data_IF_394759822819
#
_entry.id   IF_394759822819
#
_cell.length_a   1.000
_cell.length_b   1.000
_cell.length_c   1.000
_cell.angle_alpha   90.00
_cell.angle_beta   90.00
_cell.angle_gamma   90.00
#
_symmetry.space_group_name_H-M   'P 1'
#
loop_
_entity.id
_entity.type
_entity.pdbx_description
1 polymer ?
#
# COMPACT_ATOMS: atom_id res chain seq x y z
N UNK A 1 28.94 2.35 -10.22
CA UNK A 1 28.65 2.69 -9.31
C UNK A 1 27.94 1.50 -8.51
N UNK A 2 26.51 1.13 -8.94
CA UNK A 2 25.69 0.09 -7.82
C UNK A 2 27.09 -1.17 -8.29
N UNK A 3 27.71 -1.49 -9.25
CA UNK A 3 28.76 -2.24 -9.40
C UNK A 3 30.01 -2.41 -8.29
N UNK A 4 30.12 -0.91 -7.67
CA UNK A 4 31.39 -1.05 -6.79
C UNK A 4 30.30 -0.99 -5.77
N UNK A 5 29.19 -1.07 -5.04
CA UNK A 5 28.42 -1.57 -4.09
C UNK A 5 28.40 -2.64 -3.68
N UNK A 6 28.19 -3.62 -5.10
CA UNK A 6 27.61 -4.82 -5.09
C UNK A 6 29.03 -5.72 -5.16
N UNK A 7 30.02 -5.05 -5.98
CA UNK A 7 31.98 -5.49 -5.43
C UNK A 7 32.24 -5.14 -4.08
N UNK A 8 31.94 -4.14 -3.03
CA UNK A 8 32.39 -4.07 -1.84
C UNK A 8 31.25 -5.26 -1.18
N UNK A 9 29.81 -5.37 -1.53
CA UNK A 9 29.09 -6.65 -0.83
C UNK A 9 29.45 -7.51 -1.12
N UNK A 10 30.35 -7.83 -2.37
CA UNK A 10 30.72 -9.29 -2.57
C UNK A 10 32.05 -9.68 -2.37
N UNK A 11 33.36 -8.76 -2.02
CA UNK A 11 34.30 -8.86 -1.97
C UNK A 11 35.08 -8.49 -0.12
N UNK A 12 34.37 -8.13 0.21
CA UNK A 12 34.52 -7.45 1.70
C UNK A 12 34.72 -9.23 2.35
N UNK A 13 35.98 -9.03 3.00
CA UNK A 13 36.23 -10.26 3.61
C UNK A 13 35.24 -10.70 4.71
N UNK A 14 34.96 -11.98 5.50
CA UNK A 14 34.44 -11.73 6.31
C UNK A 14 35.37 -11.50 7.58
N UNK A 15 36.53 -12.21 7.07
CA UNK A 15 37.89 -11.90 8.40
C UNK A 15 37.93 -10.20 8.45
N UNK A 16 37.22 -9.17 7.90
CA UNK A 16 37.19 -7.48 7.79
C UNK A 16 35.86 -7.48 9.05
N UNK A 17 34.94 -8.66 8.86
CA UNK A 17 33.89 -8.11 9.69
C UNK A 17 34.37 -8.91 11.38
N UNK A 18 34.65 -9.92 11.11
CA UNK A 18 35.27 -9.78 12.68
C UNK A 18 36.47 -9.58 13.10
N UNK A 19 37.17 -8.96 12.52
CA UNK A 19 38.13 -7.95 12.78
C UNK A 19 37.53 -6.72 13.75
N UNK A 20 36.50 -5.93 13.21
CA UNK A 20 35.35 -5.15 13.38
C UNK A 20 35.14 -5.45 14.89
N UNK A 21 34.46 -6.56 14.86
CA UNK A 21 33.63 -6.96 16.11
C UNK A 21 34.58 -7.22 17.50
N UNK A 22 35.90 -7.76 17.03
CA UNK A 22 36.98 -8.07 17.56
C UNK A 22 37.95 -6.87 18.76
N UNK A 23 37.24 -5.85 18.07
CA UNK A 23 37.96 -4.27 18.27
C UNK A 23 37.03 -3.94 18.89
N UNK A 24 35.14 -3.93 18.73
CA UNK A 24 33.88 -3.40 19.37
C UNK A 24 34.07 -2.54 18.67
N UNK A 25 33.99 -2.47 17.56
CA UNK A 25 33.93 -1.37 16.42
C UNK A 25 32.74 -1.43 15.57
N UNK A 26 31.26 -1.55 16.66
CA UNK A 26 30.03 -2.00 16.15
C UNK A 26 29.37 -1.05 14.76
N UNK A 27 29.97 0.15 15.18
CA UNK A 27 30.00 1.58 14.48
C UNK A 27 30.26 0.70 12.96
N UNK A 28 30.94 0.72 12.61
CA UNK A 28 31.62 0.05 11.06
C UNK A 28 31.23 -0.87 10.84
N UNK A 29 30.91 -1.76 11.53
CA UNK A 29 30.53 -3.29 11.51
C UNK A 29 28.88 -2.86 10.99
N UNK A 30 27.91 -1.94 11.69
CA UNK A 30 26.94 -1.59 11.07
C UNK A 30 26.26 -1.35 9.65
N UNK A 31 27.74 -0.26 9.36
CA UNK A 31 27.82 -0.08 8.03
C UNK A 31 28.14 -0.84 6.75
N UNK A 32 28.84 -2.14 7.34
CA UNK A 32 29.23 -3.49 6.48
C UNK A 32 28.05 -3.89 6.29
N UNK A 33 27.23 -4.52 7.11
CA UNK A 33 26.18 -5.26 7.49
C UNK A 33 24.92 -4.29 6.46
N UNK A 34 25.09 -3.13 6.44
CA UNK A 34 23.84 -2.23 5.36
C UNK A 34 24.30 -2.65 4.17
N UNK A 35 25.58 -2.41 3.65
CA UNK A 35 26.10 -2.90 2.60
C UNK A 35 25.13 -4.19 1.76
N UNK A 36 25.63 -5.31 2.82
CA UNK A 36 25.46 -6.68 2.62
C UNK A 36 24.04 -6.87 2.41
N UNK A 37 23.26 -5.94 3.18
CA UNK A 37 21.70 -5.97 3.03
C UNK A 37 21.36 -7.03 4.57
N UNK A 38 21.95 -7.34 5.13
CA UNK A 38 21.74 -8.41 6.70
C UNK A 38 21.05 -7.31 7.63
N UNK A 39 20.19 -6.81 7.41
CA UNK A 39 19.22 -6.11 8.43
C UNK A 39 19.79 -6.14 9.88
N UNK A 40 18.91 -7.62 10.14
CA UNK A 40 18.99 -8.40 11.63
C UNK A 40 20.24 -7.99 12.04
N UNK A 41 21.41 -8.17 11.62
CA UNK A 41 22.84 -8.07 11.97
C UNK A 41 23.16 -6.74 11.99
N UNK A 42 22.95 -5.89 11.34
CA UNK A 42 22.83 -4.32 11.56
C UNK A 42 22.11 -3.85 12.78
N UNK A 43 20.76 -4.47 13.04
CA UNK A 43 20.47 -3.56 14.40
C UNK A 43 20.73 -4.20 15.22
N UNK A 44 21.23 -5.65 15.46
CA UNK A 44 21.85 -5.90 16.42
C UNK A 44 23.39 -5.12 17.02
N UNK A 45 24.32 -4.55 15.99
CA UNK A 45 24.97 -3.53 15.71
C UNK A 45 25.04 -2.23 16.45
N UNK A 46 24.17 -1.91 16.05
CA UNK A 46 23.29 -0.35 16.31
C UNK A 46 22.88 -0.60 17.96
N UNK A 47 22.11 -2.02 18.67
CA UNK A 47 21.76 -1.74 19.85
C UNK A 47 23.07 -1.81 20.94
N UNK A 48 24.59 -2.51 20.45
CA UNK A 48 25.36 -2.74 21.14
C UNK A 48 26.27 -1.42 21.60
N UNK A 49 25.72 -0.43 20.81
CA UNK A 49 25.63 0.85 21.17
C UNK A 49 25.04 2.06 21.18
N UNK A 50 23.84 1.24 22.38
CA UNK A 50 22.84 1.91 22.50
C UNK A 50 21.83 2.83 21.57
N UNK A 51 21.92 2.72 19.94
CA UNK A 51 20.98 2.88 19.13
C UNK A 51 19.66 2.93 18.95
N UNK A 52 18.63 2.37 20.29
CA UNK A 52 17.87 1.37 20.22
C UNK A 52 16.78 1.48 19.08
N UNK A 53 16.61 2.99 19.11
CA UNK A 53 15.29 3.47 17.88
C UNK A 53 15.80 2.90 16.58
N UNK A 54 16.49 3.36 15.94
CA UNK A 54 17.45 2.62 14.83
C UNK A 54 17.49 1.02 14.70
N UNK A 55 17.50 0.55 15.63
CA UNK A 55 17.49 -1.06 15.99
C UNK A 55 16.37 -1.23 15.97
N UNK A 56 15.42 -1.22 16.53
CA UNK A 56 13.98 -1.52 16.57
C UNK A 56 13.56 -1.33 15.02
N UNK A 57 13.59 0.19 14.56
CA UNK A 57 13.12 -0.26 13.18
C UNK A 57 13.77 -0.56 12.44
N UNK A 58 15.07 -1.09 12.20
CA UNK A 58 15.11 -2.59 11.65
C UNK A 58 14.84 -3.35 11.66
N UNK A 59 14.69 -3.96 12.74
CA UNK A 59 14.20 -5.27 12.98
C UNK A 59 12.30 -5.22 12.52
N UNK A 60 11.70 -4.04 13.04
CA UNK A 60 10.24 -3.79 12.37
C UNK A 60 10.18 -3.87 11.05
N UNK A 61 11.13 -3.53 10.49
CA UNK A 61 11.19 -4.10 8.59
C UNK A 61 11.60 -4.73 8.13
N UNK A 62 12.23 -5.57 8.62
CA UNK A 62 12.71 -6.91 8.45
C UNK A 62 11.52 -7.95 8.87
N UNK A 63 10.67 -7.96 9.79
CA UNK A 63 9.55 -8.32 9.79
C UNK A 63 8.20 -7.98 8.78
N UNK A 64 8.03 -6.31 8.78
CA UNK A 64 7.24 -6.24 7.71
C UNK A 64 7.36 -6.79 6.50
N UNK A 65 8.93 -6.91 5.66
CA UNK A 65 9.41 -7.23 4.32
C UNK A 65 9.45 -8.85 4.39
N UNK A 66 9.18 -9.74 5.63
CA UNK A 66 9.05 -10.87 5.42
C UNK A 66 7.74 -11.29 5.33
N UNK A 67 6.60 -10.78 6.39
CA UNK A 67 5.24 -10.70 5.86
C UNK A 67 4.56 -10.06 4.84
N UNK A 68 5.02 -8.94 4.51
CA UNK A 68 4.58 -8.43 2.88
C UNK A 68 5.06 -8.97 1.69
N UNK A 69 4.52 -10.11 1.37
CA UNK A 69 5.02 -11.13 0.08
C UNK A 69 4.86 -10.19 -1.50
N UNK A 70 5.46 -9.79 -1.94
CA UNK A 70 5.15 -9.37 -3.10
C UNK A 70 5.20 -10.48 -4.60
N UNK A 71 4.99 -11.43 -4.03
CA UNK A 71 4.78 -13.10 -4.95
C UNK A 71 4.29 -12.25 -6.52
N UNK A 72 4.65 -13.19 -7.63
CA UNK A 72 4.36 -13.31 -8.67
C UNK A 72 2.57 -13.03 -9.07
N UNK A 73 1.89 -13.63 -8.09
CA UNK A 73 0.43 -13.95 -8.23
C UNK A 73 -0.28 -13.05 -8.07
N UNK A 74 0.00 -12.20 -7.12
CA UNK A 74 -0.84 -11.61 -6.00
C UNK A 74 -0.50 -10.24 -5.22
N UNK A 75 -0.55 -8.78 -5.95
CA UNK A 75 -0.30 -7.48 -5.68
C UNK A 75 0.38 -7.01 -4.63
N UNK A 76 -0.49 -6.76 -3.59
CA UNK A 76 0.31 -6.79 -1.86
C UNK A 76 -0.11 -7.96 -0.96
N UNK A 77 0.10 -9.23 -1.48
CA UNK A 77 -0.80 -10.11 -0.64
C UNK A 77 0.45 -10.11 0.97
N UNK A 78 -0.11 -10.12 1.75
CA UNK A 78 0.11 -10.51 2.84
C UNK A 78 0.42 -11.79 3.49
N UNK A 79 1.66 -12.78 3.26
CA UNK A 79 1.50 -14.04 3.93
C UNK A 79 1.94 -13.89 5.02
N UNK A 80 1.81 -15.07 5.62
CA UNK A 80 2.18 -16.23 6.97
C UNK A 80 3.30 -16.15 6.83
N UNK A 81 4.46 -15.70 7.57
CA UNK A 81 5.90 -15.56 8.06
C UNK A 81 5.79 -16.26 9.21
N UNK A 82 6.54 -17.62 9.37
CA UNK A 82 6.74 -18.38 9.74
C UNK A 82 7.80 -17.86 11.00
N UNK A 83 8.03 -18.37 12.46
CA UNK A 83 8.65 -18.18 13.43
C UNK A 83 9.02 -17.44 13.77
N UNK A 84 8.40 -15.87 13.03
CA UNK A 84 9.01 -14.29 13.48
C UNK A 84 8.72 -13.81 14.95
N UNK A 85 8.40 -15.22 15.88
CA UNK A 85 8.45 -14.77 17.69
C UNK A 85 9.74 -14.10 18.23
N UNK A 86 10.65 -15.00 18.20
CA UNK A 86 12.17 -14.23 18.41
C UNK A 86 12.21 -12.67 18.02
N UNK A 87 11.58 -12.17 16.74
CA UNK A 87 12.24 -11.20 15.80
C UNK A 87 10.76 -9.92 16.63
N UNK A 88 10.07 -10.33 16.97
CA UNK A 88 8.64 -9.74 17.47
C UNK A 88 9.22 -9.39 19.16
N UNK A 89 9.68 -10.09 19.87
CA UNK A 89 9.58 -10.32 21.11
C UNK A 89 11.22 -8.96 21.66
N UNK A 90 12.02 -9.47 20.27
CA UNK A 90 13.02 -8.81 20.31
C UNK A 90 12.77 -7.05 19.43
N UNK A 91 12.09 -6.96 18.66
CA UNK A 91 11.57 -5.78 18.35
C UNK A 91 11.25 -4.45 19.11
N UNK A 92 10.18 -5.68 19.90
CA UNK A 92 9.21 -4.86 21.63
C UNK A 92 10.03 -4.88 22.17
N UNK A 93 11.24 -5.50 23.12
CA UNK A 93 11.96 -5.22 24.25
C UNK A 93 12.83 -3.63 23.67
N UNK A 94 13.47 -3.55 22.38
CA UNK A 94 14.43 -2.56 21.69
C UNK A 94 13.29 -1.43 21.63
N UNK A 95 11.88 -1.57 21.57
CA UNK A 95 11.74 -0.09 21.32
C UNK A 95 11.15 0.54 22.59
N UNK A 96 10.46 -0.59 23.84
CA UNK A 96 10.68 -0.07 25.12
C UNK A 96 11.69 0.75 26.11
N UNK A 97 13.11 -0.15 25.33
CA UNK A 97 13.81 1.02 25.60
C UNK A 97 14.34 2.42 24.91
N UNK A 98 13.45 2.62 24.63
CA UNK A 98 13.84 3.98 23.55
C UNK A 98 12.33 4.39 24.83
N UNK A 99 11.32 4.35 24.89
CA UNK A 99 10.68 4.87 25.46
C UNK A 99 9.15 4.06 25.34
N UNK A 100 7.80 3.97 26.68
CA UNK A 100 7.02 3.62 26.58
C UNK A 100 5.98 3.89 25.36
N UNK A 101 6.21 4.94 25.05
CA UNK A 101 5.24 5.55 23.72
C UNK A 101 5.72 4.88 22.36
N UNK A 102 6.22 4.62 22.11
CA UNK A 102 7.47 4.41 21.15
C UNK A 102 6.82 2.66 20.86
N UNK A 103 7.56 2.30 22.33
CA UNK A 103 6.70 0.87 22.46
C UNK A 103 5.93 0.45 22.11
N UNK A 104 4.51 0.98 22.47
CA UNK A 104 3.12 1.07 22.10
C UNK A 104 2.93 1.23 20.87
N UNK A 105 3.05 2.27 19.98
CA UNK A 105 3.32 2.21 18.77
C UNK A 105 3.73 1.04 17.71
N UNK A 106 5.73 0.39 17.87
CA UNK A 106 5.56 -0.29 17.56
C UNK A 106 4.80 -1.46 17.17
N UNK A 107 4.28 -1.96 18.14
CA UNK A 107 4.01 -2.93 18.84
C UNK A 107 2.66 -2.95 18.73
N UNK A 108 2.02 -2.19 18.60
CA UNK A 108 0.83 -1.94 17.64
C UNK A 108 0.62 -2.19 16.36
N UNK A 109 1.84 -2.04 15.29
CA UNK A 109 2.11 -2.19 14.24
C UNK A 109 2.19 -3.61 14.02
N UNK A 110 3.36 -4.18 14.74
CA UNK A 110 3.85 -5.94 14.48
C UNK A 110 2.89 -6.49 14.93
N UNK A 111 1.59 -6.12 15.99
CA UNK A 111 0.66 -6.58 16.51
C UNK A 111 -0.06 -7.26 15.50
N UNK A 112 -0.42 -6.07 14.60
CA UNK A 112 -1.79 -6.08 13.19
C UNK A 112 -1.03 -6.93 12.38
N UNK A 113 0.39 -6.78 12.04
CA UNK A 113 0.69 -7.40 10.76
C UNK A 113 1.34 -8.57 10.66
N UNK A 114 1.33 -8.97 12.27
CA UNK A 114 1.70 -10.49 12.81
C UNK A 114 0.34 -11.22 12.98
N UNK A 115 -0.71 -10.39 13.15
CA UNK A 115 -1.91 -11.32 13.48
C UNK A 115 -1.98 -12.50 12.07
N UNK A 116 -2.94 -13.49 13.04
CA UNK A 116 -3.25 -14.73 11.86
C UNK A 116 -4.86 -14.87 12.19
N UNK A 117 -5.81 -14.16 12.66
CA UNK A 117 -6.73 -13.84 12.93
C UNK A 117 -7.47 -13.20 12.54
N UNK A 118 -7.43 -13.04 10.81
CA UNK A 118 -7.76 -11.93 10.67
C UNK A 118 -9.76 -11.87 10.18
N UNK A 119 -10.50 -11.41 11.20
CA UNK A 119 -11.86 -11.19 10.95
C UNK A 119 -11.78 -9.64 10.62
N UNK A 120 -12.55 -9.37 9.44
CA UNK A 120 -13.15 -7.99 8.91
C UNK A 120 -13.19 -7.37 10.39
N UNK A 121 -14.21 -7.60 11.55
CA UNK A 121 -13.90 -7.05 12.74
C UNK A 121 -12.25 -6.14 13.31
N UNK A 122 -12.05 -7.57 13.34
CA UNK A 122 -10.72 -6.82 13.73
C UNK A 122 -9.45 -6.19 13.09
N UNK A 123 -9.88 -6.24 11.72
CA UNK A 123 -9.02 -5.61 10.54
C UNK A 123 -9.37 -4.15 10.87
N UNK A 124 -10.90 -3.81 11.04
CA UNK A 124 -11.37 -2.75 11.16
C UNK A 124 -11.07 -1.73 12.44
N UNK A 125 -11.03 -2.56 13.53
CA UNK A 125 -10.48 -2.16 14.63
C UNK A 125 -8.91 -1.83 14.48
N UNK A 126 -8.17 -2.44 13.76
CA UNK A 126 -6.60 -2.01 13.90
C UNK A 126 -7.04 -0.72 12.75
N UNK A 127 -7.32 -0.39 11.73
CA UNK A 127 -7.93 0.78 10.69
C UNK A 127 -7.98 2.20 12.01
N UNK A 128 -9.31 1.95 12.06
CA UNK A 128 -9.45 2.83 13.30
C UNK A 128 -8.64 2.93 14.33
N UNK A 129 -7.64 2.48 15.03
CA UNK A 129 -6.89 2.53 15.83
C UNK A 129 -5.95 3.41 15.04
N UNK A 130 -5.23 2.99 14.00
CA UNK A 130 -3.83 3.39 13.49
C UNK A 130 -4.78 4.71 12.58
N UNK A 131 -5.94 5.50 12.50
CA UNK A 131 -6.04 6.37 11.61
C UNK A 131 -5.52 7.26 12.23
N UNK A 132 -5.10 8.27 11.10
CA UNK A 132 -4.00 9.43 11.11
C UNK A 132 -2.80 8.98 12.46
N UNK A 133 -2.36 7.91 12.94
CA UNK A 133 -1.70 7.71 13.82
C UNK A 133 -0.28 6.71 12.91
N UNK A 134 -1.14 5.65 12.83
CA UNK A 134 -0.30 5.14 12.22
C UNK A 134 -0.09 4.78 10.38
N UNK A 135 0.54 5.50 9.67
CA UNK A 135 0.22 5.42 8.34
C UNK A 135 0.29 3.46 7.81
N UNK A 136 1.11 2.90 8.12
CA UNK A 136 1.33 1.89 8.02
C UNK A 136 0.28 0.74 8.23
N UNK A 137 -0.18 0.76 9.63
CA UNK A 137 -0.99 -0.21 9.66
C UNK A 137 -2.26 0.55 8.62
N UNK A 138 -2.83 1.61 8.80
CA UNK A 138 -4.22 2.05 7.81
C UNK A 138 -4.27 1.75 6.84
N UNK A 139 -2.45 1.70 5.85
CA UNK A 139 -2.35 1.82 4.81
C UNK A 139 -2.48 0.08 4.30
N UNK A 140 -1.58 -1.10 5.49
CA UNK A 140 -2.28 -2.49 4.75
C UNK A 140 -3.55 -2.93 5.35
N UNK A 141 -3.84 -2.40 6.25
CA UNK A 141 -4.99 -2.77 6.89
C UNK A 141 -6.73 -2.56 5.77
N UNK A 142 -6.12 -1.23 5.43
CA UNK A 142 -6.76 -0.89 4.03
C UNK A 142 -7.07 -1.82 2.83
N UNK A 143 -5.84 -2.21 2.22
CA UNK A 143 -5.28 -2.70 1.27
C UNK A 143 -6.28 -4.23 1.90
N UNK A 144 -5.97 -4.64 2.86
CA UNK A 144 -6.72 -6.16 3.44
C UNK A 144 -8.25 -5.83 3.13
N UNK A 145 -8.96 -5.01 3.83
CA UNK A 145 -10.28 -4.88 3.46
C UNK A 145 -10.48 -4.74 1.97
N UNK A 146 -10.03 -3.82 1.51
CA UNK A 146 -10.33 -3.74 -0.05
C UNK A 146 -9.74 -5.33 -0.64
N UNK A 147 -8.97 -6.06 -0.26
CA UNK A 147 -9.00 -7.50 -1.03
C UNK A 147 -9.70 -8.35 -0.20
N UNK A 148 -10.38 -8.51 1.07
CA UNK A 148 -11.54 -9.19 1.21
C UNK A 148 -12.93 -9.30 0.55
N UNK A 149 -13.42 -7.31 0.16
CA UNK A 149 -14.57 -6.91 -0.41
C UNK A 149 -14.57 -7.41 -1.87
N UNK A 150 -13.32 -7.54 -2.40
CA UNK A 150 -13.00 -7.16 -4.12
C UNK A 150 -13.37 -9.55 -4.02
N UNK A 151 -13.03 -9.41 -2.93
CA UNK A 151 -12.82 -11.47 -3.11
C UNK A 151 -14.50 -11.88 -3.24
N UNK A 152 -15.81 -11.07 -2.47
CA UNK A 152 -17.05 -11.43 -2.55
C UNK A 152 -17.72 -11.74 -3.63
N UNK A 153 -18.37 -12.89 -3.65
CA UNK A 153 -19.57 -12.64 -4.95
C UNK A 153 -20.85 -11.32 -4.35
N UNK A 154 -21.10 -11.11 -5.74
CA UNK A 154 -22.36 -9.81 -5.51
C UNK A 154 -23.36 -10.26 -4.70
N UNK A 155 -23.79 -11.80 -4.49
CA UNK A 155 -24.69 -12.30 -4.10
C UNK A 155 -24.53 -11.82 -2.06
N UNK A 156 -23.30 -11.90 -1.53
CA UNK A 156 -22.75 -11.28 0.05
C UNK A 156 -23.09 -10.52 -0.14
N UNK A 157 -23.49 -9.45 -1.05
CA UNK A 157 -23.48 -7.86 -0.32
C UNK A 157 -24.81 -7.33 -0.53
N UNK A 158 -24.72 -7.17 0.72
CA UNK A 158 -26.07 -6.39 0.86
C UNK A 158 -26.97 -5.40 -0.23
N UNK A 159 -27.82 -5.20 0.37
CA UNK A 159 -28.92 -4.41 -0.62
C UNK A 159 -29.05 -3.11 0.29
N UNK A 160 -28.53 -2.20 -0.58
CA UNK A 160 -28.81 -0.68 -0.29
C UNK A 160 -29.96 -0.18 0.32
N UNK A 161 -30.85 -0.84 0.27
CA UNK A 161 -31.80 -0.01 1.18
C UNK A 161 -31.88 -0.31 2.72
N UNK A 162 -30.52 -1.44 3.25
CA UNK A 162 -30.62 -1.01 4.53
C UNK A 162 -29.92 0.34 4.69
N UNK A 163 -29.50 1.23 3.78
CA UNK A 163 -28.77 2.18 4.21
C UNK A 163 -29.74 3.71 4.91
N UNK A 164 -31.43 2.93 5.07
CA UNK A 164 -31.88 4.10 6.04
C UNK A 164 -31.63 3.48 7.48
N UNK A 165 -30.76 2.48 7.72
CA UNK A 165 -30.51 2.16 8.97
C UNK A 165 -29.53 2.57 9.43
N UNK A 166 -28.22 2.59 8.21
CA UNK A 166 -27.16 2.91 8.78
C UNK A 166 -26.64 4.60 8.58
N UNK A 167 -27.86 5.37 8.31
CA UNK A 167 -27.36 6.82 8.63
C UNK A 167 -28.05 6.94 10.07
N UNK A 168 -28.38 6.13 10.87
CA UNK A 168 -28.81 5.45 12.31
C UNK A 168 -27.62 4.75 12.82
N UNK A 169 -26.93 4.39 12.13
CA UNK A 169 -25.78 3.41 13.26
C UNK A 169 -24.36 3.91 12.66
N UNK A 170 -23.41 4.00 13.57
CA UNK A 170 -21.73 4.42 13.35
C UNK A 170 -21.61 3.24 12.25
N UNK A 171 -20.45 4.21 11.28
CA UNK A 171 -19.85 3.08 10.24
C UNK A 171 -19.29 2.22 11.04
N UNK A 172 -18.84 1.71 12.25
CA UNK A 172 -17.79 0.97 12.58
C UNK A 172 -19.04 0.17 13.21
N UNK A 173 -20.18 0.33 13.48
CA UNK A 173 -21.14 -0.96 13.60
C UNK A 173 -21.22 -1.86 12.52
N UNK A 174 -21.49 -0.93 11.70
CA UNK A 174 -21.55 -2.00 10.00
C UNK A 174 -20.72 -3.10 9.94
N UNK A 175 -19.50 -2.42 9.86
CA UNK A 175 -17.88 -3.02 9.41
C UNK A 175 -18.29 -4.15 10.74
N UNK A 176 -18.24 -4.12 12.01
CA UNK A 176 -18.59 -5.30 12.80
C UNK A 176 -19.20 -6.05 12.82
N UNK A 177 -20.60 -5.78 12.19
CA UNK A 177 -21.22 -6.69 12.14
C UNK A 177 -21.76 -7.69 10.87
N UNK A 178 -20.45 -7.33 9.95
CA UNK A 178 -20.08 -8.21 9.03
C UNK A 178 -20.96 -7.96 7.66
N UNK A 179 -21.76 -6.74 7.73
CA UNK A 179 -22.43 -6.50 6.62
C UNK A 179 -21.33 -5.87 5.38
N UNK A 180 -21.76 -6.49 3.92
CA UNK A 180 -20.95 -6.21 3.02
C UNK A 180 -21.93 -4.99 1.94
N UNK A 181 -22.09 -3.82 2.09
CA UNK A 181 -22.71 -3.18 1.35
C UNK A 181 -21.62 -2.22 0.31
N UNK A 182 -22.05 -1.75 -0.80
CA UNK A 182 -21.49 -0.77 -1.83
C UNK A 182 -20.92 0.37 -0.99
N UNK A 183 -21.60 0.67 0.02
CA UNK A 183 -21.23 2.35 0.76
C UNK A 183 -19.78 1.92 1.35
N UNK A 184 -19.99 0.57 2.22
CA UNK A 184 -18.55 0.22 3.43
C UNK A 184 -17.21 0.16 1.99
N UNK A 185 -17.36 -0.77 0.92
CA UNK A 185 -16.28 -0.76 -0.26
C UNK A 185 -15.73 0.53 -0.63
N UNK A 186 -16.82 1.59 -0.87
CA UNK A 186 -16.28 2.90 -1.46
C UNK A 186 -15.30 3.67 -0.44
N UNK A 187 -15.97 3.56 0.96
CA UNK A 187 -15.56 4.64 2.22
C UNK A 187 -13.86 3.62 2.05
N UNK A 188 -13.72 2.40 2.08
CA UNK A 188 -12.47 1.31 2.10
C UNK A 188 -11.27 1.62 0.80
N UNK A 189 -12.38 2.01 -0.28
CA UNK A 189 -11.52 2.49 -1.62
C UNK A 189 -11.15 3.91 -1.14
N UNK A 190 -11.74 4.89 -0.77
CA UNK A 190 -11.14 6.12 -0.78
C UNK A 190 -10.16 6.37 0.08
N UNK A 191 -9.83 5.24 1.37
CA UNK A 191 -8.70 5.37 2.24
C UNK A 191 -7.54 5.07 1.63
N UNK A 192 -7.88 4.14 0.90
CA UNK A 192 -7.12 3.13 -0.13
C UNK A 192 -5.92 4.05 -1.58
N UNK A 193 -7.17 4.76 -2.11
CA UNK A 193 -6.57 5.63 -2.71
C UNK A 193 -6.23 6.62 -2.21
N UNK A 194 -6.23 7.29 -1.28
CA UNK A 194 -5.77 8.55 -0.96
C UNK A 194 -4.17 8.62 -0.14
N UNK A 195 -3.85 6.70 0.41
CA UNK A 195 -3.08 6.65 0.40
C UNK A 195 -1.64 5.94 -0.35
N UNK A 196 -2.50 4.97 -1.74
CA UNK A 196 -1.81 4.85 -2.60
C UNK A 196 -1.32 6.56 -3.50
N UNK A 197 -2.20 7.11 -3.15
CA UNK A 197 -1.75 8.45 -4.27
C UNK A 197 -0.65 9.10 -3.19
N UNK A 198 -0.40 9.19 -2.21
CA UNK A 198 0.99 9.89 -1.31
C UNK A 198 2.02 9.32 -1.62
N UNK A 199 2.16 7.74 -1.88
CA UNK A 199 3.01 6.62 -2.52
C UNK A 199 3.09 7.25 -3.84
N UNK A 200 2.61 7.38 -5.02
CA UNK A 200 2.80 8.13 -5.91
C UNK A 200 3.68 9.22 -5.93
N UNK A 201 2.78 10.05 -5.61
CA UNK A 201 3.71 11.83 -4.98
C UNK A 201 5.09 11.54 -4.17
N UNK A 202 5.10 10.83 -3.65
CA UNK A 202 6.64 10.40 -2.91
C UNK A 202 7.43 9.98 -3.80
N UNK A 203 7.46 8.62 -4.56
CA UNK A 203 8.14 8.33 -5.70
C UNK A 203 8.71 9.38 -6.78
N UNK A 204 7.61 10.18 -7.28
CA UNK A 204 7.45 11.40 -8.29
C UNK A 204 8.38 12.46 -7.83
N UNK A 205 8.99 12.53 -6.32
CA UNK A 205 9.37 13.54 -5.82
C UNK A 205 8.62 14.91 -5.62
N UNK A 206 7.41 14.88 -5.64
CA UNK A 206 6.73 16.24 -5.95
C UNK A 206 6.23 16.49 -4.22
N UNK A 207 6.86 15.86 -3.38
CA UNK A 207 6.55 16.32 -1.35
C UNK A 207 7.58 16.87 -1.02
N UNK A 208 7.79 18.20 -0.57
CA UNK A 208 8.60 18.85 -0.19
C UNK A 208 8.57 19.31 1.78
N UNK A 209 7.59 18.49 2.32
CA UNK A 209 7.47 18.46 3.54
C UNK A 209 7.48 17.81 4.80
N UNK A 210 7.49 17.65 5.90
CA UNK A 210 7.87 16.65 7.09
C UNK A 210 6.86 15.60 6.65
N UNK A 211 5.37 15.50 5.81
CA UNK A 211 4.96 14.59 4.99
C UNK A 211 5.44 13.01 4.72
N UNK A 212 6.96 13.73 3.98
CA UNK A 212 7.68 13.34 3.36
C UNK A 212 8.32 11.61 4.27
N UNK A 213 8.45 11.91 5.53
CA UNK A 213 9.35 11.04 5.89
C UNK A 213 8.58 9.79 6.77
N UNK A 214 7.53 9.68 6.76
CA UNK A 214 6.30 9.48 7.04
C UNK A 214 5.97 8.19 5.69
N UNK A 215 5.69 8.83 4.49
CA UNK A 215 5.85 8.06 3.38
C UNK A 215 6.86 7.40 2.63
N UNK A 216 8.32 8.24 3.13
CA UNK A 216 9.30 7.24 2.52
C UNK A 216 9.61 5.86 3.20
N UNK A 217 9.37 6.21 4.87
CA UNK A 217 9.33 4.56 5.63
C UNK A 217 7.95 3.63 4.99
N UNK A 218 7.22 4.12 4.94
CA UNK A 218 6.13 3.12 4.22
C UNK A 218 6.38 2.84 2.94
N UNK A 219 7.04 3.56 2.07
CA UNK A 219 7.43 2.64 0.49
C UNK A 219 8.39 2.30 0.34
N UNK A 220 9.44 1.96 1.61
CA UNK A 220 10.42 1.26 1.47
C UNK A 220 9.96 0.17 2.10
N UNK A 221 9.22 -0.36 3.01
CA UNK A 221 8.36 -1.40 3.51
C UNK A 221 7.15 -1.86 2.66
N UNK A 222 6.21 -1.26 1.96
CA UNK A 222 5.65 -1.58 0.72
C UNK A 222 6.59 -2.32 -0.45
N UNK A 223 7.66 -2.37 -0.93
CA UNK A 223 8.18 -2.53 -1.56
C UNK A 223 9.81 -3.45 -1.48
N UNK A 224 9.70 -3.48 0.11
CA UNK A 224 10.40 -4.28 0.53
C UNK A 224 12.39 -3.58 0.22
N UNK A 225 12.56 -2.24 0.58
CA UNK A 225 13.66 -1.40 -0.33
C UNK A 225 14.35 -1.32 1.08
N UNK A 226 15.86 -1.10 1.30
CA UNK A 226 16.38 -0.56 1.83
C UNK A 226 17.71 0.39 1.11
N UNK A 227 17.52 2.07 1.82
CA UNK A 227 18.15 2.87 0.54
C UNK A 227 19.71 2.72 1.87
N UNK A 228 20.94 2.37 0.78
CA UNK A 228 22.17 2.12 1.16
C UNK A 228 23.12 3.31 1.20
N UNK A 229 23.02 4.02 0.36
CA UNK A 229 23.96 5.44 0.77
C UNK A 229 23.38 6.78 0.00
N UNK A 230 24.03 7.32 0.30
CA UNK A 230 23.67 9.05 0.18
C UNK A 230 23.32 9.20 -1.56
N UNK A 231 24.23 8.79 -2.89
CA UNK A 231 24.08 8.38 -3.77
C UNK A 231 22.72 7.61 -4.24
N UNK A 232 21.63 7.33 -3.71
CA UNK A 232 20.37 6.77 -3.79
C UNK A 232 20.54 5.56 -4.81
N UNK A 233 21.36 4.73 -3.91
CA UNK A 233 21.01 3.19 -4.32
C UNK A 233 20.63 2.38 -3.44
N UNK A 234 19.46 1.65 -3.66
CA UNK A 234 18.74 1.07 -2.84
C UNK A 234 19.02 -0.54 -3.04
N UNK A 235 18.57 -1.33 -2.25
CA UNK A 235 18.54 -2.43 -1.74
C UNK A 235 17.02 -3.53 -1.76
N UNK A 236 17.08 -4.04 -2.67
CA UNK A 236 15.49 -4.98 -2.68
C UNK A 236 15.81 -5.87 -1.76
N UNK A 237 14.93 -7.05 -1.38
CA UNK A 237 15.43 -7.78 -0.30
C UNK A 237 14.93 -9.36 -1.01
N UNK A 238 13.40 -8.49 -2.31
CA UNK A 238 13.56 -10.13 -2.55
C UNK A 238 13.54 -10.33 -4.21
N UNK A 239 14.14 -10.91 -4.20
CA UNK A 239 14.95 -10.52 -5.83
C UNK A 239 14.05 -10.78 -6.84
N UNK A 240 13.00 -11.80 -6.71
CA UNK A 240 11.72 -12.14 -7.35
C UNK A 240 10.40 -11.60 -7.11
N UNK A 241 10.92 -10.27 -6.56
CA UNK A 241 9.31 -9.25 -6.70
C UNK A 241 8.57 -8.97 -8.07
N UNK A 242 7.53 -8.95 -7.60
CA UNK A 242 6.69 -8.64 -8.64
C UNK A 242 7.16 -6.98 -9.37
N UNK A 243 7.12 -6.66 -8.15
CA UNK A 243 7.53 -4.99 -8.91
C UNK A 243 8.50 -4.81 -9.21
N UNK A 244 9.67 -5.52 -9.69
CA UNK A 244 10.94 -6.02 -10.10
C UNK A 244 11.07 -6.48 -11.42
N UNK A 245 9.73 -6.56 -11.92
CA UNK A 245 9.63 -7.19 -13.26
C UNK A 245 9.26 -6.01 -13.91
N UNK A 246 9.85 -6.42 -15.11
CA UNK A 246 9.50 -5.90 -16.57
C UNK A 246 11.60 -4.69 -16.49
N UNK A 247 12.05 -4.56 -15.61
CA UNK A 247 13.69 -4.38 -15.06
C UNK A 247 14.20 -4.81 -15.92
N UNK A 248 14.79 -3.90 -17.03
CA UNK A 248 16.59 -4.27 -17.62
C UNK A 248 17.64 -4.93 -17.11
N UNK A 249 18.52 -6.29 -17.13
CA UNK A 249 19.19 -6.63 -16.60
C UNK A 249 20.23 -5.49 -16.33
N UNK A 250 20.76 -5.10 -17.44
CA UNK A 250 21.60 -4.17 -16.85
C UNK A 250 21.46 -2.67 -16.36
N UNK A 251 20.15 -2.38 -16.04
CA UNK A 251 20.13 -1.77 -14.50
C UNK A 251 20.16 -1.98 -13.26
N UNK A 252 19.91 -3.46 -13.13
CA UNK A 252 20.09 -3.76 -11.63
C UNK A 252 21.10 -4.72 -11.58
N UNK A 253 22.13 -5.39 -9.93
CA UNK A 253 22.76 -6.34 -9.70
C UNK A 253 21.81 -6.87 -8.86
N UNK A 254 21.62 -8.38 -8.94
CA UNK A 254 21.43 -9.62 -7.88
C UNK A 254 22.46 -10.17 -7.67
N UNK A 255 22.27 -10.33 -6.28
CA UNK A 255 23.49 -11.46 -5.28
C UNK A 255 22.61 -12.00 -4.53
N UNK A 256 22.61 -13.38 -4.21
CA UNK A 256 21.80 -14.43 -3.88
C UNK A 256 20.29 -13.62 -4.22
N UNK A 257 19.45 -13.74 -2.83
CA UNK A 257 17.92 -13.74 -3.33
C UNK A 257 17.64 -11.82 -3.05
N UNK A 258 19.09 -10.58 -3.06
CA UNK A 258 18.92 -9.95 -2.94
C UNK A 258 19.05 -9.07 -4.25
N UNK A 259 18.43 -8.09 -4.42
CA UNK A 259 18.54 -6.83 -5.77
C UNK A 259 19.07 -5.32 -5.52
N UNK A 260 20.11 -4.70 -6.20
CA UNK A 260 20.54 -3.83 -6.00
C UNK A 260 20.31 -2.84 -6.90
N UNK A 261 19.54 -1.64 -6.82
CA UNK A 261 19.23 -0.86 -7.77
C UNK A 261 19.15 0.89 -8.14
N UNK A 262 19.28 1.68 -8.87
CA UNK A 262 19.41 2.84 -9.01
C UNK A 262 17.98 3.66 -8.05
N UNK A 263 18.13 4.41 -7.73
CA UNK A 263 16.75 5.16 -7.26
C UNK A 263 16.02 5.64 -8.32
N UNK A 264 16.70 6.24 -9.50
CA UNK A 264 16.07 6.35 -10.26
C UNK A 264 15.00 5.14 -10.86
N UNK A 265 15.72 4.04 -10.96
CA UNK A 265 15.38 2.91 -11.88
C UNK A 265 14.34 2.02 -10.43
N UNK A 266 14.71 2.38 -9.03
CA UNK A 266 13.57 2.10 -8.19
C UNK A 266 12.13 2.56 -8.17
N UNK A 267 12.18 3.78 -8.60
CA UNK A 267 11.16 4.69 -8.86
C UNK A 267 10.50 4.49 -9.80
N UNK A 268 10.82 4.30 -11.01
CA UNK A 268 10.36 3.59 -12.17
C UNK A 268 9.14 2.36 -12.01
N UNK A 269 10.20 1.70 -11.76
CA UNK A 269 9.55 0.30 -11.42
C UNK A 269 8.56 0.35 -10.17
N UNK A 270 8.48 1.20 -9.25
CA UNK A 270 7.75 0.98 -7.94
C UNK A 270 6.27 1.98 -8.54
N UNK A 271 6.38 2.81 -9.15
CA UNK A 271 5.62 3.83 -10.04
C UNK A 271 5.13 2.70 -11.05
N UNK A 272 5.21 2.15 -11.60
CA UNK A 272 4.63 1.47 -12.73
C UNK A 272 3.66 0.19 -12.15
N UNK A 273 4.13 -0.20 -10.98
CA UNK A 273 3.80 -1.44 -9.96
C UNK A 273 2.37 -1.22 -9.53
N UNK A 274 2.59 0.42 -9.38
CA UNK A 274 1.44 1.27 -8.02
C UNK A 274 0.21 1.35 -9.32
N UNK A 275 0.69 1.57 -10.61
CA UNK A 275 -0.45 1.81 -11.66
C UNK A 275 -1.31 0.38 -11.97
N UNK A 276 -0.18 -0.73 -12.17
CA UNK A 276 -1.04 -2.31 -12.35
C UNK A 276 -1.51 -1.88 -11.12
N UNK A 277 -1.71 -2.58 -9.94
CA UNK A 277 -2.31 -2.43 -9.13
C UNK A 277 -3.73 -1.56 -9.03
N UNK A 278 -3.42 -0.25 -9.53
CA UNK A 278 -4.19 1.01 -9.20
C UNK A 278 -5.37 0.26 -10.69
N UNK A 279 -4.97 0.05 -11.74
CA UNK A 279 -5.67 -0.68 -12.65
C UNK A 279 -6.49 -1.87 -12.65
N UNK A 280 -5.88 -2.53 -11.69
CA UNK A 280 -6.47 -3.83 -11.25
C UNK A 280 -7.34 -3.88 -10.49
N UNK A 281 -7.33 -3.25 -9.53
CA UNK A 281 -8.34 -3.00 -8.19
C UNK A 281 -9.37 -2.22 -8.71
N UNK A 282 -9.63 -1.05 -9.75
CA UNK A 282 -10.34 -0.20 -10.23
C UNK A 282 -11.13 -0.91 -11.20
N UNK A 283 -10.71 -1.93 -12.06
CA UNK A 283 -11.16 -3.04 -12.77
C UNK A 283 -12.38 -3.91 -12.30
N UNK A 284 -11.85 -4.60 -11.01
CA UNK A 284 -12.20 -5.19 -10.21
C UNK A 284 -13.71 -4.19 -9.33
N UNK A 285 -13.19 -3.29 -8.94
CA UNK A 285 -14.73 -2.31 -8.35
C UNK A 285 -15.97 -2.45 -9.40
N UNK A 286 -15.15 -1.84 -10.66
CA UNK A 286 -16.01 -1.62 -11.56
C UNK A 286 -17.02 -2.89 -12.18
N UNK A 287 -16.47 -3.60 -11.77
CA UNK A 287 -16.76 -5.06 -12.80
C UNK A 287 -18.05 -5.31 -11.35
N UNK A 288 -17.45 -5.08 -9.90
CA UNK A 288 -18.49 -5.24 -8.66
C UNK A 288 -19.76 -4.42 -8.72
N UNK A 289 -19.59 -2.92 -9.46
CA UNK A 289 -20.48 -1.67 -8.99
C UNK A 289 -21.69 -2.25 -10.19
N UNK A 290 -20.97 -2.78 -11.65
CA UNK A 290 -22.15 -3.15 -12.40
C UNK A 290 -22.76 -4.18 -12.94
N UNK A 291 -22.52 -5.16 -11.51
CA UNK A 291 -23.30 -6.04 -11.11
C UNK A 291 -24.09 -5.91 -10.25
N UNK A 292 -24.07 -5.24 -9.23
CA UNK A 292 -24.90 -4.53 -8.05
C UNK A 292 -25.72 -3.92 -8.88
N UNK A 293 -25.67 -2.64 -9.96
CA UNK A 293 -26.40 -1.88 -10.35
C UNK A 293 -27.38 -3.21 -11.21
N UNK A 294 -26.76 -4.23 -12.25
CA UNK A 294 -28.06 -5.24 -12.85
C UNK A 294 -28.98 -5.71 -11.71
N UNK A 295 -28.10 -6.45 -10.86
CA UNK A 295 -28.84 -7.02 -10.02
C UNK A 295 -30.30 -5.47 -9.18
N UNK A 296 -30.03 -5.00 -8.67
CA UNK A 296 -30.56 -4.01 -8.05
C UNK A 296 -31.22 -3.05 -9.08
N UNK A 297 -31.87 -2.57 -10.50
CA UNK A 297 -31.83 -2.00 -11.41
C UNK A 297 -33.25 -0.71 -10.90
N UNK A 298 -34.29 -1.82 -9.88
CA UNK A 298 -35.71 -1.09 -9.78
C UNK A 298 -34.70 0.57 -8.28
N UNK A 299 -33.95 0.47 -7.72
CA UNK A 299 -33.23 0.98 -6.47
C UNK A 299 -32.71 2.18 -7.68
N UNK A 300 -33.37 3.26 -7.84
CA UNK A 300 -33.27 4.37 -8.07
C UNK A 300 -32.07 5.35 -7.54
N UNK A 301 -32.06 5.83 -6.27
CA UNK A 301 -31.28 6.56 -5.46
C UNK A 301 -29.65 5.70 -5.48
N UNK A 302 -29.86 4.76 -4.97
CA UNK A 302 -28.55 3.60 -5.43
C UNK A 302 -27.60 3.52 -6.11
N UNK A 303 -28.60 3.28 -7.31
CA UNK A 303 -28.18 3.55 -9.09
C UNK A 303 -28.03 4.81 -9.07
N UNK A 304 -28.16 6.01 -8.53
CA UNK A 304 -27.11 7.24 -9.09
C UNK A 304 -26.08 7.29 -8.11
N UNK A 305 -25.93 6.95 -6.74
CA UNK A 305 -24.50 6.96 -6.21
C UNK A 305 -23.75 6.01 -6.80
N UNK A 306 -24.13 4.70 -7.03
CA UNK A 306 -22.93 3.88 -7.92
C UNK A 306 -22.33 3.61 -8.97
N UNK A 307 -23.01 5.13 -10.01
CA UNK A 307 -22.67 5.61 -10.89
C UNK A 307 -21.87 6.65 -10.53
N UNK A 308 -22.11 7.65 -9.60
CA UNK A 308 -21.15 8.69 -9.09
C UNK A 308 -19.61 7.98 -8.92
N UNK A 309 -19.40 6.96 -8.43
CA UNK A 309 -18.90 5.96 -7.94
C UNK A 309 -17.85 5.76 -8.98
N UNK A 310 -18.28 4.74 -9.59
CA UNK A 310 -17.95 4.49 -11.22
C UNK A 310 -17.36 5.54 -11.84
N UNK A 311 -17.81 6.99 -11.69
CA UNK A 311 -16.79 8.06 -12.43
C UNK A 311 -15.73 7.91 -11.50
N UNK A 312 -15.60 8.77 -9.70
CA UNK A 312 -14.83 8.71 -9.29
C UNK A 312 -13.78 7.79 -9.23
N UNK A 313 -13.49 6.21 -9.15
CA UNK A 313 -12.79 5.54 -9.60
C UNK A 313 -12.17 5.62 -10.98
N UNK A 314 -12.78 5.63 -12.12
CA UNK A 314 -12.23 6.04 -13.58
C UNK A 314 -11.62 6.93 -13.47
N UNK A 315 -12.08 8.31 -12.81
CA UNK A 315 -11.38 9.49 -12.96
C UNK A 315 -9.94 9.37 -11.96
N UNK A 316 -9.81 8.59 -11.10
CA UNK A 316 -8.57 8.30 -10.26
C UNK A 316 -7.33 7.66 -11.25
N UNK A 317 -7.80 6.95 -11.94
CA UNK A 317 -7.45 5.42 -12.92
C UNK A 317 -6.45 6.70 -13.66
N UNK A 318 -7.53 7.58 -14.50
CA UNK A 318 -6.88 8.30 -15.91
C UNK A 318 -6.05 9.52 -15.21
N UNK A 319 -6.27 10.45 -13.70
CA UNK A 319 -5.03 10.69 -13.19
C UNK A 319 -3.90 10.17 -12.68
N UNK A 320 -4.22 9.27 -12.60
CA UNK A 320 -2.40 7.87 -12.60
C UNK A 320 -2.32 7.35 -13.64
N UNK A 321 -2.21 7.94 -15.10
CA UNK A 321 -2.15 7.90 -16.36
C UNK A 321 -2.27 6.36 -16.40
N UNK A 322 -3.52 5.63 -15.98
CA UNK A 322 -4.14 4.26 -16.29
C UNK A 322 -5.46 4.06 -17.23
N UNK A 323 -5.28 4.63 -18.62
CA UNK A 323 -6.40 4.46 -19.23
C UNK A 323 -6.76 3.58 -20.05
N UNK A 324 -7.59 2.49 -19.46
CA UNK A 324 -8.11 1.21 -20.08
C UNK A 324 -9.00 1.12 -21.30
N UNK A 325 -9.35 0.14 -22.53
CA UNK A 325 -9.95 0.59 -23.48
C UNK A 325 -11.55 0.53 -23.30
N UNK A 326 -12.09 -0.42 -22.71
CA UNK A 326 -12.89 -0.70 -22.03
C UNK A 326 -14.04 0.82 -21.03
N UNK A 327 -13.12 1.86 -20.73
CA UNK A 327 -12.86 2.78 -19.87
C UNK A 327 -14.01 3.51 -20.35
N UNK A 328 -14.04 4.17 -21.46
CA UNK A 328 -14.61 5.29 -22.58
C UNK A 328 -16.52 4.55 -22.61
N UNK A 329 -16.18 3.36 -23.46
CA UNK A 329 -17.65 2.40 -23.33
C UNK A 329 -18.38 2.47 -21.71
N UNK A 330 -17.76 2.09 -20.51
CA UNK A 330 -18.49 2.20 -19.53
C UNK A 330 -18.90 3.18 -18.78
N UNK A 331 -17.92 4.36 -19.32
CA UNK A 331 -18.03 5.94 -18.60
C UNK A 331 -18.90 6.38 -19.39
N UNK A 332 -19.28 6.04 -20.93
CA UNK A 332 -20.60 6.43 -21.41
C UNK A 332 -21.50 5.84 -21.23
N UNK A 333 -21.67 4.73 -21.15
CA UNK A 333 -22.87 4.21 -20.41
C UNK A 333 -23.32 5.02 -19.19
N UNK A 334 -22.61 5.01 -18.18
CA UNK A 334 -22.81 5.58 -16.71
C UNK A 334 -23.15 7.49 -16.83
N UNK A 335 -22.73 7.79 -18.20
CA UNK A 335 -23.03 9.35 -18.00
C UNK A 335 -24.42 9.31 -19.02
N UNK A 336 -24.39 8.82 -19.75
CA UNK A 336 -25.70 8.51 -20.42
C UNK A 336 -26.98 8.25 -19.82
N UNK A 337 -26.57 7.25 -18.51
CA UNK A 337 -27.86 7.27 -17.40
C UNK A 337 -27.81 7.89 -16.50
N UNK A 338 -26.83 8.28 -15.92
CA UNK A 338 -26.87 9.53 -15.56
C UNK A 338 -27.93 11.23 -15.97
N UNK A 339 -27.32 11.00 -17.15
CA UNK A 339 -27.90 12.20 -17.96
C UNK A 339 -30.25 12.09 -18.28
N UNK A 340 -30.01 10.65 -17.88
CA UNK A 340 -31.67 10.33 -18.18
C UNK A 340 -32.31 10.07 -17.03
N UNK A 341 -31.52 9.86 -15.65
CA UNK A 341 -32.12 10.42 -14.72
C UNK A 341 -32.02 11.88 -14.31
N UNK A 342 -32.08 12.76 -14.53
CA UNK A 342 -31.78 14.27 -14.49
C UNK A 342 -32.68 14.62 -15.50
N UNK A 343 -33.25 14.29 -16.33
CA UNK A 343 -34.58 14.46 -17.05
C UNK A 343 -35.97 13.82 -16.48
N UNK A 344 -35.30 13.32 -15.22
CA UNK A 344 -36.49 12.44 -14.07
C UNK A 344 -37.02 13.64 -13.43
N UNK A 345 -36.17 14.49 -13.45
CA UNK A 345 -36.46 15.74 -12.43
C UNK A 345 -35.53 15.68 -11.43
N UNK A 346 -34.30 14.76 -11.13
CA UNK A 346 -33.10 15.14 -10.06
C UNK A 346 -32.17 15.78 -9.88
N UNK A 347 -32.02 16.78 -9.64
CA UNK A 347 -31.36 17.81 -9.51
C UNK A 347 -30.13 18.25 -8.70
N UNK A 348 -29.84 17.09 -7.80
CA UNK A 348 -28.31 16.91 -7.14
C UNK A 348 -27.54 16.11 -7.88
N UNK A 349 -27.99 15.21 -9.03
CA UNK A 349 -27.06 14.63 -10.19
C UNK A 349 -26.86 15.01 -11.24
N UNK A 350 -27.21 16.16 -11.06
CA UNK A 350 -26.93 17.34 -12.38
C UNK A 350 -25.82 17.58 -11.88
N UNK A 351 -25.17 18.78 -10.92
CA UNK A 351 -23.99 19.23 -10.57
C UNK A 351 -22.80 18.55 -10.80
N UNK A 352 -22.68 16.63 -10.23
CA UNK A 352 -22.13 15.91 -10.13
C UNK A 352 -21.44 15.68 -11.22
N UNK A 353 -22.53 15.55 -12.03
CA UNK A 353 -22.72 14.60 -13.87
C UNK A 353 -22.08 16.23 -14.35
N UNK A 354 -22.44 17.69 -14.38
CA UNK A 354 -21.44 18.49 -14.98
C UNK A 354 -20.24 18.55 -14.09
N UNK A 355 -20.02 18.62 -13.32
CA UNK A 355 -18.42 18.51 -12.60
C UNK A 355 -17.80 18.08 -13.15
N UNK A 356 -18.20 16.60 -13.36
CA UNK A 356 -17.29 15.66 -14.08
C UNK A 356 -17.13 15.71 -15.57
N UNK A 357 -18.19 16.24 -16.50
CA UNK A 357 -17.56 16.29 -17.45
C UNK A 357 -16.84 17.59 -18.14
N UNK A 358 -16.37 18.46 -17.84
CA UNK A 358 -15.30 19.26 -17.87
C UNK A 358 -14.15 18.58 -17.43
N UNK A 359 -13.86 17.90 -16.24
CA UNK A 359 -12.75 17.38 -16.30
C UNK A 359 -11.90 16.39 -17.14
N UNK A 360 -12.48 15.57 -17.55
CA UNK A 360 -12.04 14.17 -18.10
C UNK A 360 -12.29 13.96 -19.57
N UNK A 361 -12.94 14.35 -20.56
CA UNK A 361 -13.05 14.43 -21.47
C UNK A 361 -12.38 15.54 -22.20
N UNK A 362 -11.20 15.38 -23.28
CA UNK A 362 -10.82 16.89 -23.71
C UNK A 362 -11.85 16.89 -24.14
N UNK A 363 -12.01 18.80 -24.23
CA UNK A 363 -12.68 18.76 -25.44
C UNK A 363 -12.33 18.34 -26.49
N UNK A 364 -13.21 17.68 -27.83
CA UNK A 364 -12.84 17.33 -28.88
C UNK A 364 -11.06 18.70 -29.44
N UNK A 365 -10.38 18.34 -30.03
CA UNK A 365 -9.43 19.03 -30.32
C UNK A 365 -10.44 19.19 -31.94
N UNK A 366 -11.29 19.89 -32.27
CA UNK A 366 -12.49 20.27 -33.26
C UNK A 366 -11.87 19.76 -34.67
N UNK A 367 -12.63 19.42 -35.42
CA UNK A 367 -12.56 19.13 -36.66
C UNK A 367 -11.63 19.83 -37.90
#
# INVERSE_FOLDING_TARGET
MVRKVVEIARTFPEDAYSFLIENENYVEASKLQRIRGNTILKAYMLERVEVYEKSSQLVSFHIVVQIISTDERSGWSMQHAHNLKKLLDRAKELAYRVSKSYGDEVWAELAFLSDRNYSLSNIHAHFQRAQNRNVTVETFAACKLLEAYLKLDVDQYDDDDAVFKWRSMHFDKVVFEGHFSAQVLINIWNTWKQRISCLFSYLQGSVNTSQYKIYKDLCHKCFGVLKLNSKDVFLAFHSQASWLKGANEESMHRIDEKTYIRGPVFRSLAQQFLRTEVSFVCDKLLGILTQLQMKYQEKRFCFVQRSVLALQISRHRSELGCPGKRFFVELHAYKDMLLAYKDMGFSSASSLAHSFLHTLLPTDPQS
#
